data_IF_754669215490
#
_entry.id   IF_754669215490
#
_cell.length_a   1.000
_cell.length_b   1.000
_cell.length_c   1.000
_cell.angle_alpha   90.00
_cell.angle_beta   90.00
_cell.angle_gamma   90.00
#
_symmetry.space_group_name_H-M   'P 1'
#
loop_
_entity.id
_entity.type
_entity.pdbx_description
1 polymer ?
#
# COMPACT_ATOMS: atom_id res chain seq x y z
N UNK A 1 4.17 -13.90 -9.87
CA UNK A 1 4.21 -12.96 -10.41
C UNK A 1 4.74 -12.03 -9.51
N UNK A 2 5.21 -11.15 -9.43
CA UNK A 2 5.58 -9.91 -8.19
C UNK A 2 4.85 -8.49 -8.68
N UNK A 3 3.75 -8.52 -7.28
CA UNK A 3 3.35 -6.94 -7.63
C UNK A 3 3.62 -6.39 -6.10
N UNK A 4 3.24 -4.84 -6.62
CA UNK A 4 3.94 -3.76 -5.44
C UNK A 4 3.00 -3.04 -4.58
N UNK A 5 2.63 -3.08 -3.40
CA UNK A 5 1.40 -2.17 -2.62
C UNK A 5 2.45 -1.28 -1.77
N UNK A 6 2.14 0.31 -2.33
CA UNK A 6 2.77 1.38 -0.96
C UNK A 6 1.61 1.20 0.32
N UNK A 7 2.07 1.08 1.21
CA UNK A 7 1.58 1.23 2.66
C UNK A 7 2.38 2.45 3.52
N UNK A 8 1.22 3.11 4.06
CA UNK A 8 2.95 3.40 5.57
C UNK A 8 3.12 2.48 6.36
N UNK A 9 4.07 3.04 7.25
CA UNK A 9 4.82 1.87 7.79
C UNK A 9 4.19 1.67 8.88
N UNK A 10 2.96 2.85 9.31
CA UNK A 10 2.53 1.91 10.61
C UNK A 10 1.27 1.57 10.42
N UNK A 11 0.52 1.60 9.08
CA UNK A 11 -0.43 0.43 8.85
C UNK A 11 0.33 -0.99 8.47
N UNK A 12 1.16 -1.28 8.07
CA UNK A 12 2.56 -2.16 7.75
C UNK A 12 2.53 -2.83 9.22
N UNK A 13 3.14 -2.26 10.11
CA UNK A 13 3.20 -2.89 11.31
C UNK A 13 2.42 -3.13 11.94
N UNK A 14 0.82 -2.47 12.15
CA UNK A 14 -0.55 -2.70 12.62
C UNK A 14 -0.54 -4.21 11.94
N UNK A 15 -0.75 -4.19 10.99
CA UNK A 15 -0.91 -5.93 9.95
C UNK A 15 -0.03 -7.03 10.38
N UNK A 16 0.88 -6.56 10.72
CA UNK A 16 1.97 -7.22 11.37
C UNK A 16 1.90 -7.71 12.59
N UNK A 17 0.93 -6.99 13.44
CA UNK A 17 0.38 -7.16 14.73
C UNK A 17 -0.54 -8.17 14.49
N UNK A 18 -1.96 -7.79 13.76
CA UNK A 18 -3.02 -8.44 13.51
C UNK A 18 -3.38 -9.44 12.95
N UNK A 19 -2.16 -9.86 12.13
CA UNK A 19 -1.78 -11.00 10.97
C UNK A 19 -2.68 -10.61 9.70
N UNK A 20 -3.33 -9.78 9.59
CA UNK A 20 -4.27 -9.30 8.55
C UNK A 20 -3.93 -8.00 7.63
N UNK A 21 -3.85 -7.31 6.49
CA UNK A 21 -2.95 -6.38 5.88
C UNK A 21 -4.82 -5.88 5.31
N UNK A 22 -5.20 -4.33 5.91
CA UNK A 22 -6.97 -4.39 5.19
C UNK A 22 -7.03 -2.71 4.87
N UNK A 23 -5.72 -2.39 4.68
CA UNK A 23 -5.95 -1.06 3.61
C UNK A 23 -5.72 -1.06 2.27
N UNK A 24 -6.94 -0.59 1.86
CA UNK A 24 -6.64 -0.44 0.09
C UNK A 24 -5.82 0.26 -0.65
N UNK A 25 -5.84 1.56 0.14
CA UNK A 25 -4.74 3.02 -0.85
C UNK A 25 -5.11 3.81 1.02
N UNK A 26 -4.34 4.49 0.88
CA UNK A 26 -3.97 5.84 1.71
C UNK A 26 -5.70 6.07 1.91
N UNK A 27 -5.76 5.55 2.93
CA UNK A 27 -7.36 6.42 3.89
C UNK A 27 -8.32 5.94 2.75
N UNK A 28 -8.81 4.75 2.62
CA UNK A 28 -8.85 3.92 1.93
C UNK A 28 -8.92 2.47 2.92
N UNK A 29 -10.75 2.08 3.42
CA UNK A 29 -9.89 0.20 3.91
C UNK A 29 -10.84 -0.61 2.33
N UNK A 30 -9.99 -2.09 2.85
CA UNK A 30 -10.38 -2.98 1.90
C UNK A 30 -11.98 -3.05 2.03
N UNK A 31 -12.34 -2.80 3.22
CA UNK A 31 -13.89 -3.25 2.90
C UNK A 31 -14.58 -2.12 2.39
N UNK A 32 -14.30 -0.40 2.31
CA UNK A 32 -15.04 -0.03 1.46
C UNK A 32 -14.83 -0.02 -0.09
N UNK A 33 -13.48 -0.27 -0.59
CA UNK A 33 -12.96 -0.49 -1.77
C UNK A 33 -13.47 -1.91 -2.57
N UNK A 34 -13.52 -2.74 -1.59
CA UNK A 34 -13.68 -3.87 -1.90
C UNK A 34 -12.25 -5.02 -2.59
N UNK A 35 -11.27 -3.96 -2.69
CA UNK A 35 -10.05 -4.78 -3.49
C UNK A 35 -8.53 -3.46 -2.74
N UNK A 36 -7.19 -4.64 -2.94
CA UNK A 36 -6.38 -3.86 -2.67
C UNK A 36 -5.51 -3.17 -4.05
N UNK A 37 -5.38 -1.44 -4.13
CA UNK A 37 -4.47 -1.42 -5.06
C UNK A 37 -3.00 -1.88 -4.78
N UNK A 38 -3.01 -2.69 -6.03
CA UNK A 38 -1.23 -3.06 -6.55
C UNK A 38 -1.11 -2.57 -7.40
N UNK A 39 0.34 -2.64 -8.04
CA UNK A 39 1.19 -1.71 -9.22
C UNK A 39 2.53 -3.21 -9.79
N UNK A 40 2.40 -3.43 -10.80
CA UNK A 40 3.62 -4.07 -11.37
C UNK A 40 4.64 -3.23 -10.91
N UNK A 41 5.72 -3.81 -11.37
CA UNK A 41 7.47 -3.27 -10.99
C UNK A 41 7.29 -2.00 -11.86
N UNK A 42 6.70 -1.95 -13.19
CA UNK A 42 7.36 -0.68 -13.68
C UNK A 42 6.04 0.39 -13.85
N UNK A 43 4.99 0.18 -12.74
CA UNK A 43 3.88 1.40 -12.56
C UNK A 43 4.23 1.78 -10.93
N UNK A 44 4.75 1.13 -9.99
CA UNK A 44 5.04 1.87 -8.38
C UNK A 44 5.77 2.99 -8.18
N UNK A 45 6.54 3.46 -8.91
CA UNK A 45 6.96 4.88 -8.88
C UNK A 45 6.21 6.00 -9.52
N UNK A 46 4.79 5.94 -10.41
CA UNK A 46 4.68 6.63 -11.32
C UNK A 46 3.27 6.83 -9.70
N UNK A 47 2.65 5.98 -9.16
CA UNK A 47 1.71 5.73 -8.19
C UNK A 47 2.50 6.31 -7.19
N UNK A 48 3.08 5.94 -6.27
CA UNK A 48 4.02 6.99 -5.64
C UNK A 48 4.07 8.38 -5.84
N UNK A 49 4.66 8.99 -7.30
CA UNK A 49 4.49 10.40 -7.39
C UNK A 49 3.36 10.85 -7.51
N UNK A 50 2.31 10.08 -8.04
CA UNK A 50 0.79 10.64 -8.27
C UNK A 50 -0.07 10.69 -7.04
N UNK A 51 -0.16 9.69 -6.11
CA UNK A 51 -1.17 9.36 -4.81
C UNK A 51 -0.53 9.83 -3.68
N UNK A 52 0.58 9.91 -3.75
CA UNK A 52 1.57 9.45 -2.23
C UNK A 52 2.95 11.05 -2.34
N UNK A 53 2.53 12.23 -3.17
CA UNK A 53 3.82 12.48 -3.33
C UNK A 53 4.04 13.48 -2.15
N UNK A 54 2.42 13.81 -1.59
CA UNK A 54 2.18 14.73 0.02
C UNK A 54 2.30 14.09 1.29
N UNK A 55 2.71 12.85 0.88
CA UNK A 55 2.95 12.06 2.23
C UNK A 55 4.14 12.09 2.98
N UNK A 56 4.34 12.58 4.07
CA UNK A 56 5.25 13.06 4.88
C UNK A 56 5.75 12.19 5.70
N UNK A 57 5.11 10.93 6.41
CA UNK A 57 5.14 9.57 6.95
C UNK A 57 5.74 8.97 6.53
N UNK A 58 6.67 7.89 6.85
CA UNK A 58 7.20 6.73 6.36
C UNK A 58 6.47 5.83 5.74
N UNK A 59 6.86 5.25 4.22
CA UNK A 59 6.45 4.67 3.13
C UNK A 59 7.33 3.09 3.23
N UNK A 60 6.17 2.39 3.35
CA UNK A 60 6.99 1.03 2.65
C UNK A 60 6.29 0.40 1.38
N UNK A 61 7.40 -0.24 0.21
CA UNK A 61 6.87 -0.70 -0.79
C UNK A 61 6.65 -2.51 -0.38
N UNK A 62 5.48 -3.01 -0.33
CA UNK A 62 5.73 -4.22 -0.55
C UNK A 62 5.69 -5.18 -0.80
N UNK A 63 5.78 -6.32 -1.31
CA UNK A 63 6.53 -6.74 -2.37
C UNK A 63 5.66 -8.19 -2.31
N UNK A 64 4.84 -8.74 -3.37
CA UNK A 64 3.72 -9.96 -3.03
C UNK A 64 4.19 -10.67 -4.49
N UNK A 65 4.25 -12.23 -4.37
CA UNK A 65 4.68 -13.07 -5.29
C UNK A 65 3.37 -13.60 -5.98
#
# INVERSE_FOLDING_TARGET
MRIFHIATLADWEAARASGAYTTSTRGTTLADEGFIHASRADQWEAVRAAFYADVTEPLVLLEID
#
